data_IF_987444694744
#
_entry.id   IF_987444694744
#
_cell.length_a   1.000
_cell.length_b   1.000
_cell.length_c   1.000
_cell.angle_alpha   90.00
_cell.angle_beta   90.00
_cell.angle_gamma   90.00
#
_symmetry.space_group_name_H-M   'P 1'
#
loop_
_entity.id
_entity.type
_entity.pdbx_description
1 polymer ?
#
# COMPACT_ATOMS: atom_id res chain seq x y z
N UNK A 1 -24.39 -1.22 7.19
CA UNK A 1 -23.02 -1.53 7.74
C UNK A 1 -22.84 -2.68 8.20
N UNK A 2 -21.65 -3.50 7.16
CA UNK A 2 -21.06 -4.91 7.46
C UNK A 2 -20.57 -4.84 8.69
N UNK A 3 -20.95 -6.48 9.39
CA UNK A 3 -20.49 -6.54 10.94
C UNK A 3 -19.19 -6.55 10.85
N UNK A 4 -18.96 -7.23 10.18
CA UNK A 4 -17.12 -7.25 10.25
C UNK A 4 -16.62 -5.93 10.34
N UNK A 5 -16.88 -5.21 9.01
CA UNK A 5 -16.63 -3.76 9.19
C UNK A 5 -16.26 -3.07 10.37
N UNK A 6 -17.63 -3.18 11.47
CA UNK A 6 -17.69 -2.91 12.67
C UNK A 6 -16.45 -3.21 13.58
N UNK A 7 -16.80 -4.69 13.89
CA UNK A 7 -16.39 -5.46 14.89
C UNK A 7 -13.89 -4.93 14.53
N UNK A 8 -13.70 -4.89 13.29
CA UNK A 8 -12.69 -3.89 13.06
C UNK A 8 -12.30 -2.87 13.33
N UNK A 9 -13.20 -1.86 13.14
CA UNK A 9 -13.31 0.00 13.38
C UNK A 9 -12.89 -0.58 15.20
N UNK A 10 -13.91 -1.13 16.09
CA UNK A 10 -13.88 -1.45 17.49
C UNK A 10 -12.04 -1.64 17.95
N UNK A 11 -11.90 -2.70 17.16
CA UNK A 11 -10.61 -3.18 17.72
C UNK A 11 -9.45 -2.55 17.24
N UNK A 12 -9.66 -1.36 16.23
CA UNK A 12 -8.18 -1.30 15.14
C UNK A 12 -7.65 0.51 15.73
N UNK A 13 -8.92 0.83 16.23
CA UNK A 13 -8.75 2.33 16.62
C UNK A 13 -9.41 3.62 15.72
N UNK A 14 -8.98 4.75 16.53
CA UNK A 14 -10.01 6.21 15.56
C UNK A 14 -9.29 6.46 13.92
N UNK A 15 -8.40 5.10 13.45
CA UNK A 15 -8.04 6.07 12.38
C UNK A 15 -9.02 5.16 10.92
N UNK A 16 -9.78 3.93 11.36
CA UNK A 16 -10.58 3.51 11.09
C UNK A 16 -10.11 2.03 10.64
N UNK A 17 -10.29 1.37 9.35
CA UNK A 17 -10.30 0.21 8.58
C UNK A 17 -9.11 0.40 7.74
N UNK A 18 -8.48 -0.42 7.93
CA UNK A 18 -6.99 -0.83 6.59
C UNK A 18 -7.10 -1.64 6.25
N UNK A 19 -7.69 -1.76 4.86
CA UNK A 19 -8.16 -2.42 3.52
C UNK A 19 -7.08 -2.61 2.64
N UNK A 20 -5.59 -3.63 3.05
CA UNK A 20 -4.67 -3.40 2.53
C UNK A 20 -4.85 -4.17 0.93
N UNK A 21 -5.16 -5.42 1.34
CA UNK A 21 -5.56 -6.08 -0.21
C UNK A 21 -6.55 -5.33 -1.59
N UNK A 22 -7.53 -5.07 -0.67
CA UNK A 22 -8.03 -4.05 -1.16
C UNK A 22 -7.96 -2.86 -2.07
N UNK A 23 -7.06 -2.57 -1.40
CA UNK A 23 -6.55 -1.03 -1.97
C UNK A 23 -5.37 -1.24 -3.06
N UNK A 24 -4.33 -2.58 -3.05
CA UNK A 24 -3.81 -2.79 -3.95
C UNK A 24 -4.40 -3.52 -5.10
N UNK A 25 -5.34 -4.38 -5.32
CA UNK A 25 -6.67 -4.59 -5.95
C UNK A 25 -6.48 -3.27 -6.96
N UNK A 26 -7.17 -2.49 -5.82
CA UNK A 26 -7.80 -1.17 -6.82
C UNK A 26 -6.75 -0.83 -7.43
N UNK A 27 -5.74 -0.45 -7.13
CA UNK A 27 -4.33 0.25 -7.96
C UNK A 27 -4.36 -0.14 -8.83
N UNK A 28 -4.68 -1.50 -9.10
CA UNK A 28 -4.74 -2.26 -10.94
C UNK A 28 -5.52 -1.97 -11.52
N UNK A 29 -6.52 -1.30 -11.01
CA UNK A 29 -8.16 -1.31 -11.81
C UNK A 29 -7.73 0.16 -12.08
N UNK A 30 -7.55 1.21 -11.08
CA UNK A 30 -7.32 2.65 -11.39
C UNK A 30 -5.99 3.19 -11.03
N UNK A 31 -5.00 2.52 -12.27
CA UNK A 31 -3.61 3.13 -11.69
C UNK A 31 -3.22 4.63 -11.19
N UNK A 32 -3.40 5.96 -11.05
CA UNK A 32 -3.50 6.85 -10.54
C UNK A 32 -3.92 6.99 -9.56
N UNK A 33 -4.68 6.33 -8.65
CA UNK A 33 -5.39 5.96 -7.53
C UNK A 33 -3.62 6.40 -6.47
N UNK A 34 -2.87 6.03 -6.44
CA UNK A 34 -1.55 5.82 -5.44
C UNK A 34 -0.34 6.56 -5.98
N UNK A 35 0.75 7.59 -5.60
CA UNK A 35 1.55 8.38 -5.72
C UNK A 35 2.61 7.43 -5.35
N UNK A 36 3.57 7.04 -6.34
CA UNK A 36 5.02 6.33 -6.22
C UNK A 36 6.29 6.92 -6.16
N UNK A 37 6.95 6.66 -5.66
CA UNK A 37 8.58 7.04 -5.88
C UNK A 37 9.08 6.00 -6.10
N UNK A 38 10.31 5.97 -7.24
CA UNK A 38 11.00 4.91 -7.71
C UNK A 38 12.19 4.81 -6.03
N UNK A 39 12.26 4.00 -5.60
CA UNK A 39 13.72 3.12 -4.70
C UNK A 39 13.99 1.75 -4.99
N UNK A 40 14.93 1.67 -4.28
CA UNK A 40 16.11 0.68 -4.15
C UNK A 40 15.59 -0.23 -2.72
N UNK A 41 14.54 -1.49 -2.91
CA UNK A 41 14.19 -1.88 -2.16
C UNK A 41 14.62 -3.53 -1.95
N UNK A 42 15.03 -3.71 -0.54
CA UNK A 42 15.90 -5.14 -0.30
C UNK A 42 14.87 -5.51 1.06
N UNK A 43 15.00 -7.05 1.47
CA UNK A 43 14.99 -7.39 2.34
C UNK A 43 16.01 -7.68 3.24
N UNK A 44 15.72 -7.22 4.67
CA UNK A 44 17.20 -7.49 5.28
C UNK A 44 17.34 -8.97 5.55
N UNK A 45 18.16 -9.73 5.30
CA UNK A 45 18.50 -11.44 6.09
C UNK A 45 19.96 -11.45 6.74
N UNK A 46 20.11 -10.88 6.86
CA UNK A 46 21.92 -11.11 8.05
C UNK A 46 21.80 -10.41 9.08
N UNK A 47 20.56 -9.45 9.44
CA UNK A 47 20.75 -8.71 10.28
C UNK A 47 19.96 -9.52 11.86
N UNK A 48 20.79 -9.27 12.97
CA UNK A 48 20.05 -10.16 14.49
C UNK A 48 18.16 -9.51 14.17
N UNK A 49 18.81 -8.11 14.51
CA UNK A 49 17.66 -8.00 14.92
C UNK A 49 16.57 -6.56 13.58
N UNK A 50 17.05 -7.24 12.67
CA UNK A 50 16.34 -6.54 11.33
C UNK A 50 16.05 -7.93 10.44
N UNK A 51 16.38 -8.82 10.85
CA UNK A 51 15.99 -9.90 9.67
C UNK A 51 14.14 -10.49 9.31
N UNK A 52 14.24 -9.93 7.93
CA UNK A 52 12.74 -9.85 7.26
C UNK A 52 12.53 -8.58 7.50
N UNK A 53 13.29 -7.66 7.64
CA UNK A 53 12.71 -6.16 7.05
C UNK A 53 13.01 -5.28 5.88
N UNK A 54 11.64 -4.92 5.45
CA UNK A 54 12.11 -4.09 3.88
C UNK A 54 12.46 -2.94 3.99
N UNK A 55 13.44 -2.95 3.86
CA UNK A 55 14.52 -1.58 3.49
C UNK A 55 14.27 -1.24 2.21
N UNK A 56 14.18 1.01 2.45
CA UNK A 56 13.90 1.41 0.93
C UNK A 56 14.80 2.59 1.22
N UNK A 57 15.47 2.51 0.17
CA UNK A 57 16.63 3.44 -0.02
C UNK A 57 15.69 4.41 -1.37
N UNK A 58 15.72 5.80 -0.95
CA UNK A 58 14.81 6.67 -2.45
C UNK A 58 16.28 7.41 -2.89
N UNK A 59 17.26 7.67 -2.47
CA UNK A 59 18.30 8.62 -2.68
C UNK A 59 18.92 7.77 -3.71
N UNK A 60 19.23 8.51 -5.21
CA UNK A 60 19.94 7.82 -6.02
C UNK A 60 20.84 8.23 -6.34
N UNK A 61 22.12 9.20 -5.43
CA UNK A 61 23.20 9.40 -5.32
C UNK A 61 23.81 7.64 -4.41
N UNK A 62 22.73 7.73 -3.26
CA UNK A 62 23.60 6.58 -2.91
C UNK A 62 23.30 4.87 -3.30
N UNK A 63 21.81 4.81 -4.47
CA UNK A 63 22.07 4.37 -5.10
C UNK A 63 23.10 3.67 -5.99
N UNK A 64 23.51 4.80 -7.24
CA UNK A 64 24.26 5.05 -7.81
C UNK A 64 25.78 5.19 -7.97
N UNK A 65 26.46 5.80 -6.70
CA UNK A 65 27.63 6.27 -6.52
C UNK A 65 28.31 5.17 -5.35
N UNK A 66 27.46 4.78 -4.21
CA UNK A 66 27.93 4.12 -3.10
C UNK A 66 27.28 2.97 -3.18
N UNK A 67 26.49 2.65 -3.29
CA UNK A 67 25.79 1.09 -3.76
C UNK A 67 26.01 0.23 -4.96
N UNK A 68 26.09 0.89 -5.83
CA UNK A 68 26.34 0.91 -7.19
C UNK A 68 25.35 0.00 -7.96
N UNK A 69 23.77 0.34 -7.18
CA UNK A 69 23.02 -0.42 -7.50
C UNK A 69 21.69 0.85 -8.36
N UNK A 70 20.76 -0.23 -8.96
CA UNK A 70 20.09 1.28 -9.69
C UNK A 70 18.43 0.84 -8.66
N UNK A 71 17.85 1.95 -9.06
CA UNK A 71 16.22 1.66 -8.38
C UNK A 71 15.80 0.02 -8.95
N UNK A 72 15.07 -0.59 -8.10
CA UNK A 72 14.69 -1.84 -8.35
C UNK A 72 12.91 -1.88 -8.40
N UNK A 73 12.09 -0.95 -8.15
CA UNK A 73 10.52 -0.68 -7.63
C UNK A 73 10.00 0.86 -7.33
N UNK A 74 8.85 0.47 -7.58
CA UNK A 74 8.10 1.95 -7.73
C UNK A 74 7.09 1.71 -6.31
N UNK A 75 7.67 2.49 -4.95
CA UNK A 75 6.84 2.20 -3.85
C UNK A 75 5.56 3.18 -3.32
N UNK A 76 4.38 3.17 -3.56
CA UNK A 76 3.48 3.50 -3.23
C UNK A 76 3.71 4.07 -1.75
N UNK A 77 3.53 5.74 -1.76
CA UNK A 77 3.60 6.69 -1.27
C UNK A 77 2.07 7.39 0.15
N UNK A 78 1.52 7.69 -1.43
CA UNK A 78 0.52 8.24 -0.51
C UNK A 78 -1.00 7.70 -1.37
N UNK A 79 -1.70 8.09 -1.30
CA UNK A 79 -3.48 7.46 -1.39
C UNK A 79 -4.21 8.43 -1.66
N UNK A 80 -5.07 8.80 -2.50
CA UNK A 80 -6.22 9.54 -2.98
C UNK A 80 -7.38 8.58 -2.15
N UNK A 81 -7.90 9.34 -0.95
CA UNK A 81 -8.28 8.22 0.22
C UNK A 81 -10.23 8.59 -0.12
N UNK A 82 -10.24 9.73 -1.37
CA UNK A 82 -11.77 10.06 -1.62
C UNK A 82 -11.66 9.35 -2.79
N UNK A 83 -11.10 9.05 -3.93
CA UNK A 83 -11.23 8.23 -4.61
C UNK A 83 -11.07 6.97 -4.91
N UNK A 84 -10.38 6.29 -3.57
CA UNK A 84 -10.06 4.83 -3.19
C UNK A 84 -11.55 4.73 -2.43
N UNK A 85 -12.64 5.41 -1.64
CA UNK A 85 -13.32 5.05 -0.73
C UNK A 85 -14.80 5.01 -1.94
N UNK A 86 -15.03 6.05 -3.25
CA UNK A 86 -15.70 5.80 -3.71
C UNK A 86 -15.63 4.48 -4.84
N UNK A 87 -14.59 4.25 -5.28
CA UNK A 87 -14.47 3.14 -6.12
C UNK A 87 -15.25 1.57 -5.37
N UNK A 88 -14.04 1.95 -3.90
CA UNK A 88 -14.57 0.90 -3.45
C UNK A 88 -16.49 0.88 -3.04
N UNK A 89 -16.38 1.65 -2.48
CA UNK A 89 -18.24 1.48 -2.26
C UNK A 89 -18.63 1.11 -3.30
N UNK A 90 -18.65 1.69 -5.10
CA UNK A 90 -19.67 1.50 -6.47
C UNK A 90 -19.64 0.07 -6.77
N UNK A 91 -18.00 -0.76 -6.45
CA UNK A 91 -17.88 -2.08 -6.91
C UNK A 91 -18.24 -3.09 -5.97
N UNK A 92 -18.18 -3.17 -4.70
CA UNK A 92 -18.67 -3.88 -3.45
C UNK A 92 -20.09 -3.97 -3.89
N UNK A 93 -20.58 -2.58 -3.22
CA UNK A 93 -22.03 -2.21 -3.01
C UNK A 93 -22.90 -2.32 -3.97
N UNK A 94 -22.23 -1.86 -5.62
CA UNK A 94 -23.04 -2.62 -6.53
C UNK A 94 -22.99 -3.93 -7.05
N UNK A 95 -21.89 -4.69 -6.56
CA UNK A 95 -22.35 -6.38 -6.80
C UNK A 95 -23.04 -6.64 -5.92
N UNK A 96 -23.04 -6.48 -4.58
CA UNK A 96 -24.18 -7.10 -3.81
C UNK A 96 -25.34 -6.43 -3.83
N UNK A 97 -25.91 -5.18 -4.53
CA UNK A 97 -26.84 -5.09 -5.05
C UNK A 97 -27.48 -5.83 -6.45
N UNK A 98 -26.62 -6.24 -7.25
CA UNK A 98 -26.55 -7.60 -8.04
C UNK A 98 -27.24 -8.61 -8.08
N UNK A 99 -26.72 -8.98 -6.36
CA UNK A 99 -27.10 -10.49 -6.28
C UNK A 99 -28.38 -10.63 -5.80
#
# INVERSE_FOLDING_TARGET
VDPWINIRTDLISDEGLHLYDSLAMASVITPNLLTYKSAYVRTETAGILTAGETVCEFNESIMGKILKQKFNAEVALELDVVKFNQLFQERVTGYLKSL
#
